data_IF_699685909371
#
_entry.id   IF_699685909371
#
_cell.length_a   1.000
_cell.length_b   1.000
_cell.length_c   1.000
_cell.angle_alpha   90.00
_cell.angle_beta   90.00
_cell.angle_gamma   90.00
#
_symmetry.space_group_name_H-M   'P 1'
#
loop_
_entity.id
_entity.type
_entity.pdbx_description
1 polymer ?
#
# COMPACT_ATOMS: atom_id res chain seq x y z
N UNK A 1 -22.54 -44.46 -21.54
CA UNK A 1 -21.79 -43.63 -21.95
C UNK A 1 -21.81 -42.02 -20.96
N UNK A 2 -21.35 -42.76 -19.61
CA UNK A 2 -20.34 -41.22 -19.05
C UNK A 2 -19.47 -40.45 -19.31
N UNK A 3 -19.21 -39.21 -19.79
CA UNK A 3 -18.84 -38.69 -20.36
C UNK A 3 -17.53 -38.12 -19.38
N UNK A 4 -16.58 -38.46 -18.88
CA UNK A 4 -15.32 -37.95 -18.42
C UNK A 4 -14.84 -36.34 -18.38
N UNK A 5 -15.73 -35.99 -17.64
CA UNK A 5 -15.79 -34.37 -18.04
C UNK A 5 -14.58 -34.10 -17.26
N UNK A 6 -14.15 -34.77 -15.95
CA UNK A 6 -13.20 -33.98 -15.09
C UNK A 6 -11.47 -34.52 -15.71
N UNK A 7 -11.33 -35.24 -16.85
CA UNK A 7 -10.08 -35.44 -17.23
C UNK A 7 -9.80 -34.43 -18.14
N UNK A 8 -10.50 -33.80 -18.49
CA UNK A 8 -10.54 -32.26 -19.57
C UNK A 8 -10.19 -31.55 -19.22
N UNK A 9 -11.00 -31.22 -17.82
CA UNK A 9 -9.98 -30.13 -17.06
C UNK A 9 -9.16 -30.38 -16.39
N UNK A 10 -8.24 -31.20 -16.23
CA UNK A 10 -7.19 -31.20 -15.89
C UNK A 10 -6.14 -31.06 -16.07
N UNK A 11 -6.20 -30.45 -17.04
CA UNK A 11 -5.08 -30.20 -18.36
C UNK A 11 -4.99 -28.64 -18.81
N UNK A 12 -6.28 -27.78 -18.04
CA UNK A 12 -6.35 -26.49 -18.28
C UNK A 12 -5.59 -25.55 -16.79
N UNK A 13 -5.94 -26.08 -15.92
CA UNK A 13 -5.07 -25.58 -14.68
C UNK A 13 -3.43 -26.32 -14.77
N UNK A 14 -2.82 -25.06 -15.48
CA UNK A 14 -1.07 -25.74 -14.96
C UNK A 14 -0.83 -26.16 -14.04
N UNK A 15 0.12 -27.01 -13.68
CA UNK A 15 0.50 -27.91 -12.65
C UNK A 15 1.55 -27.00 -11.72
N UNK A 16 1.45 -27.20 -10.11
CA UNK A 16 1.95 -25.80 -9.40
C UNK A 16 3.93 -25.80 -9.57
N UNK A 17 3.94 -24.70 -10.32
CA UNK A 17 5.41 -24.61 -10.71
C UNK A 17 5.75 -23.75 -9.74
N UNK A 18 6.98 -24.15 -9.48
CA UNK A 18 7.34 -23.38 -8.66
C UNK A 18 7.64 -21.64 -8.82
N UNK A 19 7.95 -21.41 -10.22
CA UNK A 19 7.89 -19.94 -10.51
C UNK A 19 7.78 -20.39 -11.91
N UNK A 20 6.80 -19.10 -12.06
CA UNK A 20 6.01 -18.72 -13.64
C UNK A 20 7.82 -18.42 -14.34
N UNK A 21 7.94 -17.20 -13.92
CA UNK A 21 9.78 -17.02 -14.20
C UNK A 21 10.44 -17.90 -14.75
N UNK A 22 10.50 -18.66 -14.29
CA UNK A 22 11.72 -19.80 -14.64
C UNK A 22 10.91 -20.61 -15.75
N UNK A 23 10.01 -21.07 -16.33
CA UNK A 23 9.54 -21.97 -17.31
C UNK A 23 9.64 -20.92 -18.67
N UNK A 24 10.95 -21.54 -19.52
CA UNK A 24 11.07 -21.03 -20.56
C UNK A 24 12.45 -20.24 -20.73
N UNK A 25 12.85 -19.78 -19.99
CA UNK A 25 13.92 -18.96 -19.30
C UNK A 25 15.23 -20.01 -19.57
N UNK A 26 16.49 -19.25 -20.52
CA UNK A 26 17.32 -20.05 -20.76
C UNK A 26 18.36 -20.15 -19.79
N UNK A 27 18.44 -21.22 -19.16
CA UNK A 27 19.29 -21.43 -17.60
C UNK A 27 20.65 -20.91 -17.38
N UNK A 28 21.28 -20.45 -18.79
CA UNK A 28 22.23 -19.42 -18.83
C UNK A 28 21.84 -18.35 -18.56
N UNK A 29 21.14 -17.35 -18.59
CA UNK A 29 20.36 -16.13 -18.19
C UNK A 29 19.87 -16.18 -17.21
N UNK A 30 19.36 -17.44 -16.41
CA UNK A 30 19.53 -17.41 -15.05
C UNK A 30 21.00 -17.26 -13.83
N UNK A 31 21.71 -18.10 -14.98
CA UNK A 31 23.21 -18.08 -13.81
C UNK A 31 23.81 -16.20 -13.97
N UNK A 32 23.76 -15.88 -15.12
CA UNK A 32 23.83 -14.33 -15.37
C UNK A 32 23.37 -13.56 -14.44
N UNK A 33 21.77 -13.76 -13.94
CA UNK A 33 21.23 -12.78 -13.21
C UNK A 33 21.34 -13.36 -12.04
N UNK A 34 22.22 -14.54 -11.70
CA UNK A 34 22.31 -15.11 -9.92
C UNK A 34 23.56 -14.44 -10.21
N UNK A 35 24.31 -13.78 -10.93
CA UNK A 35 25.72 -13.43 -10.67
C UNK A 35 26.21 -11.85 -10.49
N UNK A 36 24.74 -11.32 -11.34
CA UNK A 36 24.66 -9.65 -11.23
C UNK A 36 24.11 -9.77 -9.53
N UNK A 37 23.03 -10.32 -10.03
CA UNK A 37 22.48 -10.26 -8.26
C UNK A 37 23.10 -10.62 -7.01
N UNK A 38 24.61 -11.13 -7.24
CA UNK A 38 25.03 -11.23 -6.17
C UNK A 38 25.94 -10.05 -5.64
N UNK A 39 26.51 -9.76 -7.34
CA UNK A 39 27.14 -8.32 -6.55
C UNK A 39 26.59 -7.15 -6.78
N UNK A 40 25.70 -6.77 -7.24
CA UNK A 40 24.21 -5.62 -6.81
C UNK A 40 23.89 -6.03 -5.45
N UNK A 41 24.04 -7.13 -4.66
CA UNK A 41 23.33 -7.28 -2.94
C UNK A 41 24.72 -7.41 -2.14
N UNK A 42 25.92 -7.78 -2.80
CA UNK A 42 26.83 -7.26 -1.65
C UNK A 42 26.83 -6.42 -0.65
N UNK A 43 27.13 -6.37 0.44
CA UNK A 43 26.36 -5.81 1.42
C UNK A 43 27.04 -4.32 2.11
N UNK A 44 26.83 -3.56 1.01
CA UNK A 44 26.72 -1.88 1.49
C UNK A 44 25.96 -2.18 2.47
N UNK A 45 26.47 -1.15 3.62
CA UNK A 45 26.14 -0.94 4.68
C UNK A 45 24.69 -0.20 4.66
N UNK A 46 23.65 -0.32 5.72
CA UNK A 46 22.72 -0.08 5.31
C UNK A 46 21.99 1.30 4.75
N UNK A 47 21.49 1.02 3.53
CA UNK A 47 20.73 2.88 2.96
C UNK A 47 20.50 3.54 3.78
N UNK A 48 21.04 4.57 3.50
CA UNK A 48 20.58 6.03 4.46
C UNK A 48 19.29 6.25 4.46
N UNK A 49 18.66 6.43 5.76
CA UNK A 49 17.56 6.89 5.66
C UNK A 49 17.03 7.46 4.69
N UNK A 50 15.97 7.51 4.15
CA UNK A 50 15.35 8.74 3.91
C UNK A 50 14.41 9.77 4.54
N UNK A 51 15.23 10.84 4.18
CA UNK A 51 14.95 12.01 5.15
C UNK A 51 13.62 12.29 4.89
N UNK A 52 12.73 12.59 4.77
CA UNK A 52 11.57 13.34 4.83
C UNK A 52 11.37 14.75 4.56
N UNK A 53 11.48 14.97 2.99
CA UNK A 53 11.39 16.26 2.51
C UNK A 53 9.70 16.87 2.74
N UNK A 54 9.52 18.00 2.67
CA UNK A 54 8.40 18.65 2.29
C UNK A 54 7.82 18.66 3.35
N UNK A 55 6.19 19.30 3.61
CA UNK A 55 5.53 19.56 5.04
C UNK A 55 4.66 17.49 5.04
N UNK A 56 3.89 17.29 4.22
CA UNK A 56 3.68 16.13 4.16
C UNK A 56 4.30 14.86 4.06
N UNK A 57 6.00 14.73 3.63
CA UNK A 57 6.73 13.27 4.34
C UNK A 57 7.10 13.98 5.61
N UNK A 58 7.42 15.22 5.93
CA UNK A 58 7.54 15.12 7.60
C UNK A 58 6.52 14.84 8.40
N UNK A 59 4.88 14.87 8.16
CA UNK A 59 4.11 14.17 8.79
C UNK A 59 4.10 12.91 8.73
N UNK A 60 4.35 12.37 7.82
CA UNK A 60 4.47 11.15 7.34
C UNK A 60 5.70 10.34 8.30
N UNK A 61 7.04 11.15 8.11
CA UNK A 61 7.82 9.98 8.73
C UNK A 61 7.69 10.25 10.35
N UNK A 62 7.14 11.53 11.17
CA UNK A 62 6.61 11.49 12.35
C UNK A 62 5.44 10.74 12.96
N UNK A 63 4.37 10.31 11.86
CA UNK A 63 3.40 9.29 12.28
C UNK A 63 3.42 7.33 11.75
N UNK A 64 3.98 7.49 10.84
CA UNK A 64 3.94 6.69 10.11
C UNK A 64 5.13 5.66 9.54
N UNK A 65 6.10 6.76 9.84
CA UNK A 65 7.68 5.87 10.16
C UNK A 65 7.80 4.64 11.25
N UNK A 66 9.40 4.61 11.36
CA UNK A 66 9.56 3.59 12.37
C UNK A 66 8.81 3.60 14.04
N UNK A 67 8.51 4.59 14.05
CA UNK A 67 7.29 4.35 15.54
C UNK A 67 5.93 5.12 14.93
N UNK A 68 5.00 4.21 14.48
CA UNK A 68 4.10 4.13 13.96
C UNK A 68 3.00 4.81 15.53
N UNK A 69 2.06 5.72 15.35
CA UNK A 69 1.62 6.34 15.92
C UNK A 69 0.18 6.57 15.62
N UNK A 70 -1.31 6.55 16.71
CA UNK A 70 -2.56 6.26 15.96
C UNK A 70 -2.81 8.28 15.86
N UNK A 71 -2.14 9.02 16.49
CA UNK A 71 -2.42 10.01 15.67
C UNK A 71 -2.86 10.57 14.37
N UNK A 72 -2.47 10.41 13.68
CA UNK A 72 -3.08 10.18 12.33
C UNK A 72 -4.97 10.31 12.41
N UNK A 73 -5.39 8.92 13.00
CA UNK A 73 -6.68 8.87 13.08
C UNK A 73 -7.24 10.26 13.88
N UNK A 74 -6.75 10.62 15.16
CA UNK A 74 -7.14 11.72 15.85
C UNK A 74 -7.00 12.96 15.25
N UNK A 75 -6.88 13.24 14.57
CA UNK A 75 -6.24 14.58 13.24
C UNK A 75 -7.84 14.61 12.74
N UNK A 76 -8.00 13.22 11.62
CA UNK A 76 -8.76 12.92 11.04
C UNK A 76 -10.25 13.24 11.88
N UNK A 77 -10.35 12.86 13.00
CA UNK A 77 -11.85 13.04 13.58
C UNK A 77 -12.03 14.63 13.58
N UNK A 78 -10.90 14.97 14.39
CA UNK A 78 -10.86 16.62 14.74
C UNK A 78 -10.97 17.17 13.60
N UNK A 79 -9.94 17.41 12.69
CA UNK A 79 -10.66 17.89 11.19
C UNK A 79 -11.91 17.54 10.47
N UNK A 80 -12.71 16.69 10.99
CA UNK A 80 -14.25 16.34 10.43
C UNK A 80 -15.21 17.07 11.06
N UNK A 81 -14.82 16.71 12.63
CA UNK A 81 -15.62 17.62 13.46
C UNK A 81 -15.90 19.10 13.41
N UNK A 82 -14.53 19.58 13.34
CA UNK A 82 -14.51 20.77 13.28
C UNK A 82 -14.98 21.45 11.98
N UNK A 83 -14.80 20.89 10.57
CA UNK A 83 -15.94 21.30 9.57
C UNK A 83 -17.32 21.22 9.87
N UNK A 84 -17.78 19.78 10.03
CA UNK A 84 -18.87 19.43 10.37
C UNK A 84 -19.68 20.47 11.68
N UNK A 85 -19.39 21.33 12.61
CA UNK A 85 -19.49 22.07 12.96
C UNK A 85 -19.47 23.02 12.66
N UNK A 86 -18.29 23.62 11.58
CA UNK A 86 -18.71 24.65 11.01
C UNK A 86 -19.43 24.89 10.00
N UNK A 87 -19.96 24.43 9.27
CA UNK A 87 -21.18 23.67 8.35
C UNK A 87 -22.48 24.09 8.58
N UNK A 88 -22.54 22.75 10.29
CA UNK A 88 -23.64 23.21 11.25
C UNK A 88 -24.07 24.15 11.70
N UNK A 89 -22.92 25.61 11.93
CA UNK A 89 -23.13 26.63 12.31
C UNK A 89 -23.16 27.21 11.03
N UNK A 90 -22.99 27.46 10.15
CA UNK A 90 -23.13 28.09 9.09
C UNK A 90 -24.64 28.32 8.13
N UNK A 91 -24.88 26.96 8.34
CA UNK A 91 -26.54 26.52 7.17
C UNK A 91 -27.32 26.53 8.83
N UNK A 92 -27.06 26.19 9.38
CA UNK A 92 -28.58 26.14 10.51
C UNK A 92 -28.19 26.89 12.05
N UNK A 93 -27.15 26.96 12.95
CA UNK A 93 -27.34 27.71 14.02
C UNK A 93 -26.98 29.46 14.02
N UNK A 94 -26.28 29.46 12.97
CA UNK A 94 -26.28 31.40 12.75
C UNK A 94 -28.04 31.27 12.89
N UNK A 95 -29.18 31.23 11.81
CA UNK A 95 -30.08 31.70 11.64
C UNK A 95 -31.00 31.81 12.77
N UNK A 96 -30.86 30.36 13.91
CA UNK A 96 -31.68 30.37 15.19
C UNK A 96 -31.82 31.59 15.88
N UNK A 97 -30.53 32.28 16.19
CA UNK A 97 -30.18 33.79 16.80
C UNK A 97 -30.85 34.93 16.55
N UNK A 98 -30.72 35.27 14.99
CA UNK A 98 -30.78 36.09 14.32
C UNK A 98 -32.61 36.32 13.72
N UNK A 99 -33.46 35.38 13.44
CA UNK A 99 -34.86 34.95 12.92
C UNK A 99 -35.37 34.37 14.16
N UNK A 100 -36.71 35.45 14.45
CA UNK A 100 -37.44 34.30 15.40
C UNK A 100 -38.28 33.22 14.37
N UNK A 101 -38.25 31.91 15.36
CA UNK A 101 -38.85 30.64 14.68
C UNK A 101 -40.70 31.29 14.07
#
# INVERSE_FOLDING_TARGET
>A
MSFVTRRALSTLIPPKVASPKAIGAAPDAIRMQRVVSFYEKLPRGAAPEVKAKGLLGRYQAKHFGKNPTAKPIIHLIVFLVGIGYAQNYYFHLRHHKNNAH
#
